data_IF_472316114468
#
_entry.id   IF_472316114468
#
_cell.length_a   1.000
_cell.length_b   1.000
_cell.length_c   1.000
_cell.angle_alpha   90.00
_cell.angle_beta   90.00
_cell.angle_gamma   90.00
#
_symmetry.space_group_name_H-M   'P 1'
#
loop_
_entity.id
_entity.type
_entity.pdbx_description
1 polymer ?
#
# COMPACT_ATOMS: atom_id res chain seq x y z
N UNK A 1 3.19 12.49 -33.69
CA UNK A 1 4.42 11.52 -32.43
C UNK A 1 3.62 10.05 -32.22
N UNK A 2 4.33 8.94 -32.82
CA UNK A 2 3.27 8.09 -33.49
C UNK A 2 3.46 7.03 -32.40
N UNK A 3 3.14 5.49 -32.93
CA UNK A 3 2.98 4.81 -32.46
C UNK A 3 4.52 3.77 -32.32
N UNK A 4 5.50 4.47 -32.93
CA UNK A 4 6.94 3.90 -32.44
C UNK A 4 7.72 4.44 -31.76
N UNK A 5 7.14 5.65 -31.14
CA UNK A 5 7.68 6.11 -30.06
C UNK A 5 7.24 5.32 -28.83
N UNK A 6 5.98 5.25 -28.24
CA UNK A 6 5.16 4.06 -27.65
C UNK A 6 6.05 2.84 -27.89
N UNK A 7 6.06 2.13 -29.16
CA UNK A 7 6.60 0.81 -29.18
C UNK A 7 8.49 0.78 -28.72
N UNK A 8 8.80 1.76 -29.40
CA UNK A 8 10.31 2.01 -28.45
C UNK A 8 10.67 2.14 -27.11
N UNK A 9 9.12 2.62 -26.66
CA UNK A 9 9.03 2.72 -25.00
C UNK A 9 9.05 1.56 -24.32
N UNK A 10 8.19 0.82 -25.21
CA UNK A 10 7.75 -0.47 -24.75
C UNK A 10 8.58 -1.74 -24.46
N UNK A 11 9.50 -1.89 -26.18
CA UNK A 11 10.83 -2.55 -26.17
C UNK A 11 11.83 -2.30 -25.16
N UNK A 12 12.33 -0.94 -24.95
CA UNK A 12 12.97 -0.23 -24.00
C UNK A 12 12.83 -0.97 -22.50
N UNK A 13 11.45 -0.69 -22.10
CA UNK A 13 10.93 -1.11 -20.63
C UNK A 13 11.05 -2.66 -20.50
N UNK A 14 10.89 -3.48 -21.68
CA UNK A 14 11.43 -5.00 -21.75
C UNK A 14 12.60 -5.47 -21.89
N UNK A 15 14.05 -4.69 -22.05
CA UNK A 15 15.23 -4.78 -21.82
C UNK A 15 15.92 -4.79 -21.01
N UNK A 16 15.31 -4.16 -19.84
CA UNK A 16 16.14 -4.35 -18.31
C UNK A 16 15.63 -5.42 -18.29
N UNK A 17 16.28 -6.63 -17.57
CA UNK A 17 16.12 -8.04 -16.69
C UNK A 17 15.70 -7.51 -15.44
N UNK A 18 15.64 -6.18 -14.93
CA UNK A 18 15.16 -5.76 -13.68
C UNK A 18 14.03 -4.46 -13.83
N UNK A 19 12.95 -5.11 -13.36
CA UNK A 19 11.94 -4.19 -13.07
C UNK A 19 11.76 -3.91 -11.93
N UNK A 20 11.56 -2.47 -11.48
CA UNK A 20 11.33 -2.44 -9.98
C UNK A 20 9.41 -2.62 -9.72
N UNK A 21 9.44 -2.99 -8.75
CA UNK A 21 8.24 -3.69 -8.47
C UNK A 21 8.07 -2.95 -6.72
N UNK A 22 6.53 -3.87 -6.23
CA UNK A 22 6.35 -3.26 -5.17
C UNK A 22 6.18 -4.24 -4.12
N UNK A 23 7.16 -5.36 -4.24
CA UNK A 23 6.69 -6.53 -3.49
C UNK A 23 7.32 -6.32 -1.96
N UNK A 24 8.24 -5.16 -2.25
CA UNK A 24 8.76 -4.69 -0.25
C UNK A 24 8.33 -3.26 -0.46
N UNK A 25 8.68 -2.53 -1.23
CA UNK A 25 8.72 -1.30 -1.22
C UNK A 25 9.55 -0.52 -0.32
N UNK A 26 8.74 0.17 1.20
CA UNK A 26 9.64 0.51 2.50
C UNK A 26 9.36 -0.47 3.59
N UNK A 27 8.88 -1.43 3.38
CA UNK A 27 8.54 -2.71 3.93
C UNK A 27 7.92 -2.20 5.56
N UNK A 28 7.14 -1.26 5.41
CA UNK A 28 5.89 -0.94 6.82
C UNK A 28 5.18 -1.72 7.14
N UNK A 29 4.95 -3.30 6.04
CA UNK A 29 4.48 -3.82 6.83
C UNK A 29 4.70 -5.19 8.09
N UNK A 30 6.40 -4.97 7.84
CA UNK A 30 7.10 -5.76 9.27
C UNK A 30 7.98 -4.56 9.92
N UNK A 31 7.84 -3.41 9.51
CA UNK A 31 8.80 -2.17 10.52
C UNK A 31 7.88 -1.30 11.45
N UNK A 32 6.52 -1.59 11.25
CA UNK A 32 4.98 -0.98 11.86
C UNK A 32 5.58 -0.21 13.04
N UNK A 33 6.08 -0.75 13.83
CA UNK A 33 6.33 -0.38 15.51
C UNK A 33 7.38 0.74 15.56
N UNK A 34 8.51 -0.30 14.77
CA UNK A 34 9.66 0.86 14.64
C UNK A 34 9.14 2.23 14.16
N UNK A 35 8.72 2.31 12.56
CA UNK A 35 8.36 3.31 11.68
C UNK A 35 7.04 4.13 12.73
N UNK A 36 6.08 4.01 13.91
CA UNK A 36 5.23 4.68 14.41
C UNK A 36 6.37 5.11 15.48
N UNK A 37 7.06 4.59 16.09
CA UNK A 37 8.19 4.77 17.15
C UNK A 37 8.86 6.39 16.85
N UNK A 38 9.33 6.18 15.48
CA UNK A 38 9.93 7.41 14.78
C UNK A 38 8.79 8.65 14.09
N UNK A 39 8.15 8.00 14.47
CA UNK A 39 7.06 9.18 13.97
C UNK A 39 6.62 9.63 14.97
N UNK A 40 6.67 9.63 16.03
CA UNK A 40 6.54 9.75 17.31
C UNK A 40 7.74 10.73 17.61
N UNK A 41 9.11 10.28 17.74
CA UNK A 41 10.25 10.75 18.16
C UNK A 41 9.91 12.28 17.17
N UNK A 42 9.37 12.27 15.99
CA UNK A 42 9.68 13.07 14.60
C UNK A 42 8.66 14.59 15.49
N UNK A 43 7.41 14.03 16.64
CA UNK A 43 6.52 14.85 17.02
C UNK A 43 5.09 14.94 15.89
N UNK A 44 5.61 13.92 15.35
CA UNK A 44 3.86 14.11 14.32
C UNK A 44 2.49 14.16 14.75
N UNK A 45 1.78 15.06 14.81
CA UNK A 45 0.32 15.07 14.68
C UNK A 45 -0.87 14.45 14.06
N UNK A 46 -0.10 13.66 13.02
CA UNK A 46 -1.49 13.34 12.48
C UNK A 46 -0.58 12.43 11.46
N UNK A 47 -1.00 11.00 10.88
CA UNK A 47 -0.53 10.39 9.85
C UNK A 47 -1.32 9.81 8.95
N UNK A 48 -1.05 10.32 7.23
CA UNK A 48 -1.98 9.84 6.52
C UNK A 48 -1.84 8.38 5.92
N UNK A 49 -1.98 7.43 5.64
CA UNK A 49 -1.88 6.18 5.16
C UNK A 49 -3.58 5.52 4.42
N UNK A 50 -3.22 5.07 3.53
CA UNK A 50 -4.34 3.96 2.76
C UNK A 50 -4.50 2.56 3.68
N UNK A 51 -6.18 2.11 3.25
CA UNK A 51 -6.18 0.66 3.41
C UNK A 51 -5.95 -0.07 1.89
N UNK A 52 -5.31 -1.00 2.03
CA UNK A 52 -4.93 -1.82 0.84
C UNK A 52 -5.88 -2.65 0.27
N UNK A 53 -6.97 -2.06 -0.66
CA UNK A 53 -7.66 -2.84 -1.22
C UNK A 53 -7.53 -4.49 -1.23
N UNK A 54 -7.26 -4.78 -1.64
CA UNK A 54 -6.54 -6.07 -1.88
C UNK A 54 -5.96 -6.78 -1.12
N UNK A 55 -5.56 -5.73 -0.25
CA UNK A 55 -5.02 -7.23 1.65
C UNK A 55 -6.48 -7.36 1.97
N UNK A 56 -7.36 -6.65 1.84
CA UNK A 56 -8.67 -7.05 2.88
C UNK A 56 -9.35 -7.93 2.00
N UNK A 57 -9.27 -7.73 0.88
CA UNK A 57 -10.19 -8.52 -0.47
C UNK A 57 -9.54 -8.85 -1.50
N UNK A 58 -8.60 -9.64 -1.29
CA UNK A 58 -7.82 -10.09 -2.40
C UNK A 58 -8.20 -10.13 -3.58
N UNK A 59 -9.21 -9.95 -4.41
CA UNK A 59 -10.09 -10.49 -5.37
C UNK A 59 -10.73 -8.93 -5.78
N UNK A 60 -11.00 -8.59 -4.33
CA UNK A 60 -11.72 -7.45 -4.48
C UNK A 60 -13.47 -7.23 -3.74
N UNK A 61 -13.78 -8.18 -4.13
CA UNK A 61 -15.41 -9.50 -4.19
C UNK A 61 -15.62 -10.44 -3.21
N UNK A 62 -14.65 -10.63 -2.10
CA UNK A 62 -14.69 -11.83 -1.26
C UNK A 62 -16.49 -11.20 -0.36
N UNK A 63 -17.15 -12.25 -0.16
CA UNK A 63 -18.15 -11.98 0.93
C UNK A 63 -17.37 -11.83 2.43
N UNK A 64 -15.95 -12.11 2.69
CA UNK A 64 -15.51 -12.09 4.02
C UNK A 64 -14.34 -11.23 4.02
N UNK A 65 -13.92 -10.39 4.86
CA UNK A 65 -12.62 -9.25 4.81
C UNK A 65 -11.19 -10.78 5.15
N UNK A 66 -9.59 -10.52 4.87
CA UNK A 66 -9.21 -11.28 5.14
C UNK A 66 -8.72 -10.79 6.23
N UNK A 67 -8.78 -11.15 7.49
CA UNK A 67 -8.42 -11.18 9.05
C UNK A 67 -7.06 -10.76 9.39
N UNK A 68 -6.03 -11.48 8.78
CA UNK A 68 -4.76 -11.11 8.56
C UNK A 68 -4.56 -9.60 8.34
N UNK A 69 -5.08 -9.40 7.65
CA UNK A 69 -4.77 -7.46 6.75
C UNK A 69 -5.98 -6.90 7.49
N UNK A 70 -6.78 -7.19 8.38
CA UNK A 70 -7.91 -6.44 9.61
C UNK A 70 -6.82 -6.49 10.32
N UNK A 71 -6.68 -7.30 11.32
CA UNK A 71 -5.03 -7.62 12.10
C UNK A 71 -4.14 -6.10 12.14
N UNK A 72 -3.57 -6.26 11.14
CA UNK A 72 -2.61 -5.49 10.49
C UNK A 72 -3.21 -4.13 10.94
N UNK A 73 -4.06 -3.17 10.09
CA UNK A 73 -4.69 -1.99 10.26
C UNK A 73 -4.93 -1.88 11.89
N UNK A 74 -5.70 -2.77 12.48
CA UNK A 74 -5.51 -2.48 14.00
C UNK A 74 -4.60 -2.28 14.75
N UNK A 75 -3.78 -3.45 14.44
CA UNK A 75 -2.39 -3.17 15.32
C UNK A 75 -1.85 -1.39 14.70
N UNK A 76 -2.10 -0.79 13.46
CA UNK A 76 -1.24 0.16 13.16
C UNK A 76 -2.05 1.74 13.92
N UNK A 77 -3.15 1.78 13.72
CA UNK A 77 -4.95 2.63 14.31
C UNK A 77 -4.52 2.48 15.82
N UNK A 78 -4.02 1.29 16.93
CA UNK A 78 -4.03 1.71 18.12
C UNK A 78 -2.39 1.65 18.29
N UNK A 79 -1.61 1.88 17.30
CA UNK A 79 0.16 2.18 17.71
C UNK A 79 0.03 3.93 17.58
N UNK A 80 -0.41 4.42 16.57
CA UNK A 80 -0.74 5.37 16.38
C UNK A 80 -1.32 6.57 17.67
N UNK A 81 -2.41 5.67 18.19
CA UNK A 81 -3.26 6.65 18.85
C UNK A 81 -2.86 6.34 20.28
N UNK A 82 -1.96 5.49 20.79
CA UNK A 82 -1.56 5.39 22.04
C UNK A 82 0.18 5.81 22.17
N UNK A 83 0.23 6.16 20.42
CA UNK A 83 1.84 7.63 20.42
C UNK A 83 0.56 8.87 20.25
N UNK A 84 -0.23 9.34 20.23
CA UNK A 84 -0.94 10.66 20.23
C UNK A 84 -0.93 10.99 18.83
N UNK A 85 -0.87 10.28 18.22
CA UNK A 85 -0.67 10.74 16.44
C UNK A 85 -2.32 10.10 16.04
N UNK A 86 -2.68 11.50 14.95
CA UNK A 86 -3.96 11.06 14.38
C UNK A 86 -4.10 10.28 13.19
N UNK A 87 -4.90 9.25 12.97
CA UNK A 87 -4.95 8.30 11.91
C UNK A 87 -5.81 8.86 10.86
N UNK A 88 -5.32 9.59 9.54
CA UNK A 88 -5.90 9.83 8.41
C UNK A 88 -6.15 8.56 7.50
N UNK A 89 -7.34 8.55 7.32
CA UNK A 89 -7.43 7.32 6.29
C UNK A 89 -7.58 7.30 5.31
N UNK A 90 -7.35 6.71 4.22
CA UNK A 90 -7.16 6.93 2.63
C UNK A 90 -8.01 5.68 2.24
N UNK A 91 -9.34 5.36 1.80
CA UNK A 91 -10.21 4.23 1.69
C UNK A 91 -9.31 4.02 0.26
N UNK A 92 -8.72 4.73 -0.85
CA UNK A 92 -8.68 4.09 -1.92
C UNK A 92 -7.72 5.09 -2.40
N UNK A 93 -6.41 4.69 -2.78
CA UNK A 93 -4.76 5.20 -3.10
C UNK A 93 -4.57 4.21 -4.38
N UNK A 94 -5.28 4.20 -5.53
CA UNK A 94 -5.00 3.65 -6.54
C UNK A 94 -4.29 2.31 -6.82
N UNK A 95 -4.73 1.48 -6.09
CA UNK A 95 -4.39 0.06 -5.57
C UNK A 95 -5.99 -1.07 -5.83
N UNK A 96 -6.37 -0.43 -6.88
CA UNK A 96 -7.52 -1.79 -7.17
C UNK A 96 -7.30 -2.62 -7.14
N UNK A 97 -8.09 -4.19 -6.62
CA UNK A 97 -7.82 -5.38 -6.66
C UNK A 97 -7.95 -5.55 -8.53
N UNK A 98 -6.68 -6.27 -9.19
CA UNK A 98 -6.40 -6.78 -10.55
C UNK A 98 -7.83 -7.89 -10.58
N UNK A 99 -8.09 -8.21 -10.18
CA UNK A 99 -9.55 -9.44 -10.69
C UNK A 99 -10.69 -8.68 -10.89
N UNK A 100 -10.64 -7.35 -10.00
CA UNK A 100 -11.91 -6.48 -10.82
C UNK A 100 -11.82 -5.53 -12.15
N UNK A 101 -10.44 -5.78 -12.07
CA UNK A 101 -10.49 -4.90 -13.53
C UNK A 101 -10.99 -5.86 -14.96
N UNK A 102 -9.63 -7.13 -14.66
CA UNK A 102 -9.96 -8.35 -15.79
C UNK A 102 -11.72 -8.96 -15.92
N UNK A 103 -12.44 -8.97 -15.01
CA UNK A 103 -13.36 -9.19 -14.87
C UNK A 103 -14.33 -9.02 -16.26
#
# INVERSE_FOLDING_TARGET
MGKDFLLLIFVLLKISEKQLDTKVSVDHYHHLEEDVSLMKELGLKSYRFSISWSRIFPNGDEKYPNKKGLEFYHKLIDLLIKSGIEPIITMYHFDQPYHLIRK
#
